data_IF_557930750545
#
_entry.id   IF_557930750545
#
_cell.length_a   1.000
_cell.length_b   1.000
_cell.length_c   1.000
_cell.angle_alpha   90.00
_cell.angle_beta   90.00
_cell.angle_gamma   90.00
#
_symmetry.space_group_name_H-M   'P 1'
#
loop_
_entity.id
_entity.type
_entity.pdbx_description
1 polymer ?
#
# COMPACT_ATOMS: atom_id res chain seq x y z
N UNK A 1 5.49 7.67 9.88
CA UNK A 1 5.28 8.69 8.62
C UNK A 1 6.07 8.43 7.62
N UNK A 2 6.06 7.90 6.28
CA UNK A 2 6.41 6.78 5.03
C UNK A 2 6.36 7.92 4.25
N UNK A 3 7.57 7.37 3.04
CA UNK A 3 7.57 7.73 1.66
C UNK A 3 6.21 8.02 1.13
N UNK A 4 5.44 8.80 -0.12
CA UNK A 4 4.55 8.64 -0.29
C UNK A 4 4.51 7.33 -1.80
N UNK A 5 5.93 7.15 -2.35
CA UNK A 5 6.20 6.42 -3.23
C UNK A 5 6.30 4.95 -2.67
N UNK A 6 6.64 4.77 -0.66
CA UNK A 6 6.46 3.78 -0.61
C UNK A 6 5.40 2.78 -0.25
N UNK A 7 5.27 1.30 -0.98
CA UNK A 7 4.22 0.62 -1.38
C UNK A 7 3.59 -0.14 0.30
N UNK A 8 2.39 0.04 0.33
CA UNK A 8 2.02 -0.49 1.58
C UNK A 8 0.85 -1.73 1.09
N UNK A 9 0.80 -2.91 2.28
CA UNK A 9 -0.03 -3.60 1.87
C UNK A 9 -1.38 -3.55 2.23
N UNK A 10 -2.53 -3.43 1.65
CA UNK A 10 -4.08 -4.05 1.98
C UNK A 10 -4.35 -5.09 2.20
N UNK A 11 -5.05 -5.47 3.04
CA UNK A 11 -5.77 -6.79 3.36
C UNK A 11 -7.19 -6.89 3.78
N UNK A 12 -7.92 -7.70 3.50
CA UNK A 12 -9.74 -7.48 4.14
C UNK A 12 -10.54 -8.39 2.95
N UNK A 13 -11.45 -8.15 3.16
CA UNK A 13 -12.79 -8.81 2.42
C UNK A 13 -12.93 -8.30 1.20
N UNK A 14 -12.75 -6.79 1.25
CA UNK A 14 -12.80 -5.92 0.22
C UNK A 14 -12.22 -5.83 -1.03
N UNK A 15 -11.06 -6.20 -0.61
CA UNK A 15 -9.49 -6.23 -1.52
C UNK A 15 -10.01 -7.89 -2.23
N UNK A 16 -9.92 -8.98 -1.56
CA UNK A 16 -10.30 -10.40 -1.85
C UNK A 16 -11.80 -9.90 -3.14
N UNK A 17 -12.68 -9.27 -2.77
CA UNK A 17 -13.55 -9.12 -3.37
C UNK A 17 -13.47 -8.18 -4.57
N UNK A 18 -12.60 -7.30 -4.81
CA UNK A 18 -12.77 -6.19 -5.97
C UNK A 18 -11.83 -7.18 -6.74
N UNK A 19 -10.78 -7.87 -6.44
CA UNK A 19 -8.75 -7.59 -7.02
C UNK A 19 -9.36 -9.62 -6.90
N UNK A 20 -9.52 -10.09 -6.17
CA UNK A 20 -9.50 -11.57 -5.74
C UNK A 20 -8.04 -12.16 -5.82
N UNK A 21 -7.29 -11.45 -4.82
CA UNK A 21 -6.25 -11.33 -4.32
C UNK A 21 -6.28 -11.46 -2.67
N UNK A 22 -6.10 -11.82 -1.95
CA UNK A 22 -5.55 -11.76 -0.43
C UNK A 22 -5.25 -10.49 0.22
N UNK A 23 -3.78 -9.97 -0.70
CA UNK A 23 -3.36 -8.77 -0.28
C UNK A 23 -2.66 -8.21 -1.46
N UNK A 24 -2.86 -6.59 -1.22
CA UNK A 24 -2.48 -6.26 -2.70
C UNK A 24 -1.74 -4.77 -2.16
N UNK A 25 -0.31 -4.15 -3.31
CA UNK A 25 0.25 -3.15 -2.90
C UNK A 25 -0.25 -2.20 -3.18
N UNK A 26 -0.47 -0.56 -2.82
CA UNK A 26 -0.51 0.63 -2.68
C UNK A 26 0.19 1.52 -2.52
N UNK A 27 0.56 2.66 -3.22
CA UNK A 27 1.42 3.36 -2.88
C UNK A 27 0.90 4.86 -1.59
N UNK A 28 1.44 4.88 -0.98
CA UNK A 28 0.79 5.70 0.38
C UNK A 28 -0.12 6.67 -0.01
N UNK A 29 0.59 7.64 -1.21
CA UNK A 29 -0.07 8.48 -1.70
C UNK A 29 -1.52 8.66 -1.56
N UNK A 30 -1.64 7.48 -2.63
CA UNK A 30 -2.99 7.07 -2.54
C UNK A 30 -4.00 7.03 -1.46
N UNK A 31 -3.42 6.37 -0.29
CA UNK A 31 -4.27 6.22 0.20
C UNK A 31 -4.44 7.50 1.29
N UNK A 32 -4.25 8.55 1.37
CA UNK A 32 -4.55 9.93 1.49
C UNK A 32 -5.57 10.25 1.45
N UNK A 33 -6.61 10.15 2.68
CA UNK A 33 -7.94 10.43 2.65
C UNK A 33 -8.67 11.75 3.71
N UNK A 34 -6.97 12.36 4.24
CA UNK A 34 -7.60 12.66 5.24
C UNK A 34 -8.18 12.06 6.67
N UNK A 35 -8.23 11.08 6.88
CA UNK A 35 -8.97 10.15 7.83
C UNK A 35 -8.10 9.34 8.37
N UNK A 36 -7.84 8.67 7.73
CA UNK A 36 -6.83 7.06 7.89
C UNK A 36 -5.52 7.38 7.64
N UNK A 37 -5.31 7.93 6.37
CA UNK A 37 -4.05 8.58 6.29
C UNK A 37 -3.66 10.01 6.02
N UNK A 38 -2.84 11.00 6.41
CA UNK A 38 -2.87 12.24 6.49
C UNK A 38 -1.61 13.05 5.74
N UNK A 39 -1.50 13.57 4.39
CA UNK A 39 -0.22 14.34 4.03
C UNK A 39 0.52 15.38 5.11
N UNK A 40 1.59 15.08 5.38
CA UNK A 40 2.63 15.71 5.81
C UNK A 40 2.55 17.25 5.42
N UNK A 41 2.04 18.28 5.85
CA UNK A 41 2.32 19.52 5.54
C UNK A 41 3.57 20.45 6.05
N UNK A 42 3.71 20.09 7.18
CA UNK A 42 4.52 20.42 7.77
C UNK A 42 5.83 21.02 7.03
N UNK A 43 6.31 21.87 6.55
CA UNK A 43 7.59 21.80 5.41
C UNK A 43 9.46 21.61 6.49
N UNK A 44 9.25 20.36 7.06
CA UNK A 44 10.24 19.99 7.69
C UNK A 44 10.80 19.24 7.00
N UNK A 45 12.32 19.48 6.72
CA UNK A 45 12.88 18.18 6.11
C UNK A 45 12.96 16.95 6.56
N UNK A 46 12.84 15.80 6.70
CA UNK A 46 12.41 14.60 6.78
C UNK A 46 13.58 13.64 6.43
N UNK A 47 14.35 12.93 6.75
CA UNK A 47 15.34 11.69 6.48
C UNK A 47 14.73 10.70 6.62
N UNK A 48 14.09 9.83 4.86
CA UNK A 48 13.91 8.78 5.14
C UNK A 48 14.80 7.54 4.71
N UNK A 49 14.51 6.62 5.44
CA UNK A 49 15.62 5.40 4.10
C UNK A 49 14.93 3.76 4.24
N UNK A 50 15.02 3.50 3.04
CA UNK A 50 14.57 2.39 2.23
C UNK A 50 15.18 1.75 2.16
N UNK A 51 15.53 0.51 2.54
CA UNK A 51 16.04 -1.09 2.93
C UNK A 51 15.09 -1.59 1.70
N UNK A 52 16.33 -2.15 1.03
CA UNK A 52 16.70 -2.79 0.34
C UNK A 52 17.30 -4.27 0.30
N UNK A 53 16.78 -5.26 -0.26
CA UNK A 53 16.87 -7.07 0.30
C UNK A 53 16.65 -7.62 -1.20
N UNK A 54 17.79 -8.83 -0.99
CA UNK A 54 17.95 -9.44 -2.19
C UNK A 54 16.68 -10.23 -2.84
N UNK A 55 15.55 -9.65 -2.16
CA UNK A 55 14.46 -10.64 -2.36
C UNK A 55 12.95 -9.70 -1.72
N UNK A 56 11.99 -9.77 -2.65
CA UNK A 56 10.66 -8.88 -2.02
C UNK A 56 10.61 -9.22 -0.28
N UNK A 57 10.85 -8.30 0.30
CA UNK A 57 10.41 -8.42 2.19
C UNK A 57 9.13 -7.43 2.52
N UNK A 58 7.95 -8.08 3.34
CA UNK A 58 7.94 -7.02 3.82
C UNK A 58 8.48 -6.80 5.33
N UNK A 59 8.03 -5.13 5.54
CA UNK A 59 8.51 -4.46 6.92
C UNK A 59 7.31 -3.70 7.55
N UNK A 60 7.47 -4.21 8.73
CA UNK A 60 6.76 -3.53 10.03
C UNK A 60 7.00 -2.28 10.06
N UNK A 61 6.17 -0.96 9.55
CA UNK A 61 6.40 0.40 9.51
C UNK A 61 5.06 1.14 10.51
N UNK A 62 5.50 0.35 12.03
CA UNK A 62 4.06 1.20 12.97
C UNK A 62 2.87 0.37 12.93
N UNK A 63 2.74 -0.49 12.61
CA UNK A 63 1.56 -1.53 12.26
C UNK A 63 1.19 -1.65 11.00
N UNK A 64 1.68 -0.93 10.19
CA UNK A 64 1.77 -1.06 8.67
C UNK A 64 2.74 -1.96 7.99
N UNK A 65 2.30 -2.86 6.95
CA UNK A 65 3.05 -3.49 6.42
C UNK A 65 3.61 -2.92 5.20
N UNK A 66 4.77 -2.22 5.23
CA UNK A 66 5.54 -1.67 3.85
C UNK A 66 6.28 -2.59 2.91
N UNK A 67 5.88 -2.61 1.89
CA UNK A 67 7.40 -3.27 0.82
C UNK A 67 8.60 -2.46 0.93
N UNK A 68 9.72 -3.73 1.11
CA UNK A 68 10.98 -2.95 0.57
C UNK A 68 11.50 -2.71 -0.82
N UNK A 69 12.57 -1.78 -0.95
CA UNK A 69 12.52 -1.90 -1.99
C UNK A 69 13.77 -3.11 -2.71
N UNK A 70 12.94 -3.66 -3.71
CA UNK A 70 13.19 -4.40 -4.50
C UNK A 70 13.51 -3.40 -5.52
N UNK A 71 14.96 -3.72 -6.61
CA UNK A 71 15.38 -3.22 -7.94
C UNK A 71 15.68 -4.44 -8.56
N UNK A 72 14.61 -5.50 -8.98
CA UNK A 72 15.21 -6.47 -9.43
C UNK A 72 16.42 -6.48 -10.32
N UNK A 73 17.19 -7.37 -9.89
CA UNK A 73 18.36 -8.52 -10.50
C UNK A 73 18.08 -8.32 -12.24
N UNK A 74 18.73 -7.58 -13.14
CA UNK A 74 18.31 -7.49 -14.31
C UNK A 74 18.85 -8.92 -15.51
N UNK A 75 17.72 -9.40 -14.94
CA UNK A 75 18.15 -10.83 -15.17
C UNK A 75 16.57 -11.11 -15.61
N UNK A 76 15.89 -11.14 -16.25
CA UNK A 76 14.89 -12.26 -16.81
C UNK A 76 14.14 -12.74 -15.81
N UNK A 77 13.01 -12.23 -15.49
CA UNK A 77 12.70 -12.79 -14.00
C UNK A 77 11.89 -14.13 -14.22
N UNK A 78 12.35 -15.01 -13.92
CA UNK A 78 11.37 -15.90 -13.46
C UNK A 78 10.12 -15.84 -12.56
N UNK A 79 9.28 -16.48 -13.10
CA UNK A 79 7.68 -15.78 -12.67
C UNK A 79 7.54 -16.07 -11.09
N UNK A 80 8.23 -14.69 -10.29
CA UNK A 80 7.80 -14.09 -8.82
C UNK A 80 6.26 -14.52 -8.80
N UNK A 81 6.14 -15.64 -7.87
CA UNK A 81 4.82 -15.56 -7.58
C UNK A 81 4.66 -14.90 -6.39
N UNK A 82 5.05 -14.07 -5.88
CA UNK A 82 5.49 -13.14 -4.45
C UNK A 82 5.31 -12.20 -4.80
N UNK A 83 5.37 -11.19 -6.18
CA UNK A 83 4.67 -10.03 -6.20
C UNK A 83 3.44 -9.59 -6.26
N UNK A 84 2.98 -9.01 -5.23
CA UNK A 84 1.22 -8.96 -4.80
C UNK A 84 1.19 -7.69 -6.09
N UNK A 85 -0.36 -7.85 -6.35
CA UNK A 85 -0.49 -7.04 -7.50
C UNK A 85 -0.64 -5.33 -7.00
N UNK A 86 0.12 -4.56 -7.72
CA UNK A 86 0.06 -2.94 -7.23
C UNK A 86 -1.43 -2.67 -8.28
N UNK A 87 -1.86 -1.79 -6.97
CA UNK A 87 -2.98 -0.91 -7.31
C UNK A 87 -2.77 0.67 -7.42
N UNK A 88 -3.45 0.82 -9.29
CA UNK A 88 -3.58 2.51 -8.97
C UNK A 88 -4.15 3.11 -8.39
N UNK A 89 -3.98 4.51 -8.97
CA UNK A 89 -5.04 5.63 -7.99
C UNK A 89 -6.71 5.09 -8.27
N UNK A 90 -7.13 4.78 -9.71
CA UNK A 90 -8.29 4.63 -9.95
C UNK A 90 -9.47 3.54 -9.14
N UNK A 91 -8.41 2.59 -8.49
CA UNK A 91 -8.82 1.07 -8.53
C UNK A 91 -9.23 1.73 -6.95
N UNK A 92 -8.11 2.35 -6.26
CA UNK A 92 -8.15 2.44 -4.65
C UNK A 92 -9.65 3.68 -4.42
N UNK A 93 -10.43 4.42 -5.42
CA UNK A 93 -11.12 5.03 -4.93
C UNK A 93 -12.53 3.86 -4.63
N UNK A 94 -12.53 2.78 -5.57
CA UNK A 94 -13.62 1.85 -5.34
C UNK A 94 -13.35 1.18 -3.80
N UNK A 95 -11.92 0.80 -3.45
CA UNK A 95 -11.98 0.14 -2.27
C UNK A 95 -12.26 1.22 -1.13
N UNK A 96 -12.02 2.50 -0.93
CA UNK A 96 -12.00 3.33 0.13
C UNK A 96 -13.41 3.33 -0.25
N UNK A 97 -14.08 3.99 -1.17
CA UNK A 97 -15.30 3.77 -0.91
C UNK A 97 -16.31 2.52 -0.21
N UNK A 98 -15.81 1.48 -0.16
CA UNK A 98 -16.43 -0.05 0.19
C UNK A 98 -16.01 0.55 1.87
N UNK A 99 -14.81 0.50 2.09
CA UNK A 99 -14.06 0.70 3.25
C UNK A 99 -15.07 1.81 4.37
N UNK A 100 -14.82 2.93 3.71
CA UNK A 100 -15.96 4.33 4.38
C UNK A 100 -17.29 3.91 4.45
N UNK A 101 -17.95 3.04 4.22
CA UNK A 101 -19.27 2.37 4.22
C UNK A 101 -19.16 1.01 5.11
N UNK A 102 -18.74 0.28 5.05
CA UNK A 102 -18.12 -0.94 6.18
C UNK A 102 -18.02 -0.40 7.45
N UNK A 103 -17.51 0.88 7.84
CA UNK A 103 -16.73 1.45 8.74
C UNK A 103 -18.25 2.27 9.26
N UNK A 104 -18.95 2.72 8.41
CA UNK A 104 -20.53 3.78 9.01
C UNK A 104 -21.64 3.15 8.74
N UNK A 105 -22.03 1.81 8.93
CA UNK A 105 -23.29 1.29 8.89
C UNK A 105 -24.59 1.86 9.05
N UNK A 106 -24.36 3.27 10.15
CA UNK A 106 -25.48 3.92 10.34
C UNK A 106 -26.12 4.99 9.52
N UNK A 107 -25.58 5.17 8.44
CA UNK A 107 -25.70 5.90 7.18
C UNK A 107 -26.50 6.01 6.16
N UNK A 108 -27.48 4.78 5.72
CA UNK A 108 -27.96 3.96 4.97
C UNK A 108 -29.73 4.38 5.71
#
# INVERSE_FOLDING_TARGET
MVSQTARIVLSGSEVEYLFGEDEVLVQARHLVNNRTALFETRRSVIDHVSLMFDRHELLDAGGCSVESLYRGRGTIAVHNHSARRELHDYEMITLMGMRDAARNPVAA
#
